data_IF_956297847762
#
_entry.id   IF_956297847762
#
_cell.length_a   1.000
_cell.length_b   1.000
_cell.length_c   1.000
_cell.angle_alpha   90.00
_cell.angle_beta   90.00
_cell.angle_gamma   90.00
#
_symmetry.space_group_name_H-M   'P 1'
#
loop_
_entity.id
_entity.type
_entity.pdbx_description
1 polymer ?
#
# COMPACT_ATOMS: atom_id res chain seq x y z
N UNK A 1 -32.00 10.62 -47.94
CA UNK A 1 -32.83 10.54 -46.64
C UNK A 1 -32.28 9.60 -45.46
N UNK A 2 -32.75 10.23 -44.25
CA UNK A 2 -32.43 9.65 -42.89
C UNK A 2 -32.15 8.33 -42.52
N UNK A 3 -31.79 8.11 -41.38
CA UNK A 3 -30.21 8.45 -40.81
C UNK A 3 -29.81 7.36 -39.65
N UNK A 4 -28.40 7.13 -39.19
CA UNK A 4 -27.49 6.39 -38.14
C UNK A 4 -28.45 7.30 -37.11
N UNK A 5 -28.73 6.39 -36.05
CA UNK A 5 -28.45 6.65 -35.09
C UNK A 5 -29.32 5.68 -33.74
N UNK A 6 -29.15 5.03 -32.66
CA UNK A 6 -29.41 3.91 -31.78
C UNK A 6 -28.72 3.16 -31.73
N UNK A 7 -26.76 3.30 -30.70
CA UNK A 7 -26.88 1.84 -29.97
C UNK A 7 -25.27 2.86 -29.39
N UNK A 8 -25.69 4.15 -28.53
CA UNK A 8 -25.05 4.52 -27.46
C UNK A 8 -25.51 5.11 -26.51
N UNK A 9 -26.52 4.80 -25.67
CA UNK A 9 -27.10 4.86 -24.27
C UNK A 9 -27.53 4.04 -23.46
N UNK A 10 -27.02 3.01 -22.95
CA UNK A 10 -27.41 2.05 -21.99
C UNK A 10 -26.46 1.54 -21.14
N UNK A 11 -25.70 2.30 -21.49
CA UNK A 11 -23.66 2.07 -20.66
C UNK A 11 -23.38 3.74 -19.83
N UNK A 12 -24.40 4.18 -19.36
CA UNK A 12 -23.56 5.66 -18.26
C UNK A 12 -25.10 5.84 -17.41
N UNK A 13 -25.91 4.54 -16.90
CA UNK A 13 -26.91 4.73 -16.15
C UNK A 13 -26.40 3.67 -15.07
N UNK A 14 -24.87 2.93 -15.27
CA UNK A 14 -24.80 2.12 -13.93
C UNK A 14 -23.41 2.69 -13.22
N UNK A 15 -22.91 3.83 -13.75
CA UNK A 15 -21.78 4.66 -12.79
C UNK A 15 -22.28 5.61 -12.07
N UNK A 16 -23.74 6.23 -12.07
CA UNK A 16 -23.92 7.64 -11.26
C UNK A 16 -24.69 7.73 -10.15
N UNK A 17 -24.71 6.20 -10.09
CA UNK A 17 -25.81 5.73 -8.22
C UNK A 17 -24.77 5.35 -7.70
N UNK A 18 -23.72 5.21 -7.87
CA UNK A 18 -22.78 4.74 -6.67
C UNK A 18 -21.82 5.48 -5.95
N UNK A 19 -22.46 6.93 -5.87
CA UNK A 19 -22.16 7.69 -5.08
C UNK A 19 -22.76 8.67 -3.84
N UNK A 20 -23.65 7.75 -3.57
CA UNK A 20 -24.82 8.66 -2.63
C UNK A 20 -25.04 7.15 -1.45
N UNK A 21 -24.32 5.88 -1.58
CA UNK A 21 -24.20 5.19 -0.34
C UNK A 21 -22.85 5.40 -0.10
N UNK A 22 -21.84 5.42 -0.01
CA UNK A 22 -20.60 5.46 0.96
C UNK A 22 -20.12 6.53 2.14
N UNK A 23 -21.29 6.84 2.78
CA UNK A 23 -21.63 7.31 4.19
C UNK A 23 -22.62 7.07 4.87
N UNK A 24 -22.57 5.42 5.19
CA UNK A 24 -23.32 4.80 6.26
C UNK A 24 -23.21 3.39 6.12
N UNK A 25 -21.91 2.83 6.86
CA UNK A 25 -21.61 3.10 8.55
C UNK A 25 -20.46 2.30 8.55
N UNK A 26 -19.70 3.47 9.09
CA UNK A 26 -18.45 2.94 10.23
C UNK A 26 -19.32 2.79 11.24
N UNK A 27 -18.68 1.40 11.49
CA UNK A 27 -19.55 0.84 12.95
C UNK A 27 -18.71 1.78 14.24
N UNK A 28 -19.49 2.39 14.56
CA UNK A 28 -19.31 3.24 15.81
C UNK A 28 -18.62 2.25 16.74
N UNK A 29 -17.52 2.72 17.59
CA UNK A 29 -16.38 1.53 18.41
C UNK A 29 -18.02 0.98 19.46
N UNK A 30 -18.20 -0.08 19.51
CA UNK A 30 -19.42 -0.99 20.21
C UNK A 30 -18.89 -0.66 21.42
N UNK A 31 -19.52 -0.49 22.73
CA UNK A 31 -19.25 -1.06 24.31
C UNK A 31 -18.30 -1.95 24.28
N UNK A 32 -17.32 -1.49 25.11
CA UNK A 32 -16.20 -2.51 25.13
C UNK A 32 -16.84 -3.60 25.62
N UNK A 33 -16.44 -4.67 24.26
CA UNK A 33 -17.52 -6.09 24.21
C UNK A 33 -16.80 -6.97 25.62
N UNK A 34 -17.48 -7.68 26.34
CA UNK A 34 -17.03 -8.20 27.42
C UNK A 34 -15.77 -9.26 27.29
N UNK A 35 -14.69 -9.43 27.92
CA UNK A 35 -13.81 -9.98 27.43
C UNK A 35 -13.81 -11.76 27.86
N UNK A 36 -13.74 -12.17 26.45
CA UNK A 36 -13.86 -13.74 26.30
C UNK A 36 -12.65 -14.23 25.95
N UNK A 37 -12.20 -15.19 26.52
CA UNK A 37 -11.02 -16.33 26.01
C UNK A 37 -11.51 -17.48 25.47
N UNK A 38 -10.00 -17.81 24.63
CA UNK A 38 -10.58 -18.84 23.91
C UNK A 38 -9.22 -20.42 24.31
N UNK A 39 -9.99 -21.12 24.81
CA UNK A 39 -8.64 -21.86 25.35
C UNK A 39 -8.81 -23.77 25.31
N UNK A 40 -8.05 -24.45 25.48
CA UNK A 40 -8.32 -25.92 25.19
C UNK A 40 -7.84 -26.18 26.71
N UNK A 41 -7.95 -27.65 26.73
CA UNK A 41 -7.86 -28.16 28.31
C UNK A 41 -7.14 -29.84 27.93
N UNK A 42 -6.64 -30.32 29.41
CA UNK A 42 -6.50 -31.43 29.36
C UNK A 42 -6.88 -31.91 30.64
N UNK A 43 -7.82 -32.61 31.11
CA UNK A 43 -8.37 -33.20 32.51
C UNK A 43 -7.85 -34.71 32.96
N UNK A 44 -6.73 -34.73 33.71
CA UNK A 44 -6.67 -35.51 34.72
C UNK A 44 -6.13 -36.07 35.91
N UNK A 45 -6.21 -37.40 36.68
CA UNK A 45 -7.03 -37.35 38.08
C UNK A 45 -5.64 -37.03 38.98
N UNK A 46 -4.26 -36.97 38.27
CA UNK A 46 -3.71 -37.32 39.39
C UNK A 46 -2.34 -35.93 39.02
N UNK A 47 -1.47 -35.64 40.04
CA UNK A 47 -0.50 -34.47 39.67
C UNK A 47 1.03 -35.09 38.59
N UNK A 48 1.24 -35.96 39.18
CA UNK A 48 1.96 -36.40 37.99
C UNK A 48 1.48 -36.88 37.10
N UNK A 49 0.64 -37.53 36.18
CA UNK A 49 0.60 -37.73 35.23
C UNK A 49 0.29 -35.89 34.20
N UNK A 50 -0.74 -35.08 35.00
CA UNK A 50 -0.14 -33.33 34.76
C UNK A 50 1.07 -33.03 34.31
N UNK A 51 1.80 -33.34 35.25
CA UNK A 51 3.40 -32.64 34.98
C UNK A 51 4.40 -34.10 33.79
N UNK A 52 3.76 -35.08 33.47
CA UNK A 52 4.28 -35.93 32.95
C UNK A 52 3.90 -35.71 31.22
N UNK A 53 2.70 -35.04 30.90
CA UNK A 53 1.97 -34.42 29.84
C UNK A 53 2.71 -32.82 29.77
N UNK A 54 2.95 -32.34 30.82
CA UNK A 54 3.69 -30.96 30.47
C UNK A 54 4.98 -30.82 29.67
N UNK A 55 6.06 -31.78 30.52
CA UNK A 55 7.18 -32.29 30.35
C UNK A 55 6.80 -32.68 28.41
N UNK A 56 6.21 -33.72 28.15
CA UNK A 56 6.36 -33.95 26.67
C UNK A 56 5.54 -32.59 25.86
N UNK A 57 4.87 -31.61 26.37
CA UNK A 57 4.37 -30.37 25.67
C UNK A 57 5.51 -29.03 25.21
N UNK A 58 6.20 -29.57 26.87
CA UNK A 58 7.46 -28.36 26.93
C UNK A 58 8.78 -28.67 25.62
N UNK A 59 8.65 -30.23 25.16
CA UNK A 59 9.40 -30.53 24.13
C UNK A 59 8.79 -30.50 22.74
N UNK A 60 7.39 -30.24 22.45
CA UNK A 60 7.34 -30.60 21.51
C UNK A 60 7.21 -28.85 20.28
N UNK A 61 7.63 -29.79 19.02
CA UNK A 61 7.51 -28.21 17.73
C UNK A 61 6.56 -27.56 17.70
N UNK A 62 5.48 -28.28 17.81
CA UNK A 62 4.08 -27.57 17.11
C UNK A 62 2.99 -28.09 18.72
N UNK A 63 2.98 -26.83 20.11
CA UNK A 63 2.53 -26.77 21.22
C UNK A 63 0.68 -27.33 20.52
N UNK A 64 0.24 -26.40 19.85
CA UNK A 64 -1.52 -26.79 19.68
C UNK A 64 -1.05 -27.90 19.26
N UNK A 65 -0.56 -28.43 18.32
CA UNK A 65 -1.33 -29.73 17.45
C UNK A 65 -0.97 -31.40 18.80
N UNK A 66 0.18 -30.54 19.38
CA UNK A 66 0.65 -31.98 20.78
C UNK A 66 -0.34 -32.22 21.64
N UNK A 67 -0.68 -30.77 22.06
CA UNK A 67 -1.54 -30.42 23.31
C UNK A 67 -3.10 -31.44 22.57
N UNK A 68 -3.37 -30.79 21.42
CA UNK A 68 -4.75 -31.64 20.90
C UNK A 68 -4.72 -33.09 20.48
N UNK A 69 -3.55 -33.94 20.71
CA UNK A 69 -3.03 -34.60 20.39
C UNK A 69 -3.67 -35.26 22.01
N UNK A 70 -2.66 -35.19 23.01
CA UNK A 70 -2.54 -35.69 24.20
C UNK A 70 -3.58 -35.56 24.99
N UNK A 71 -4.65 -34.46 24.24
CA UNK A 71 -6.05 -33.76 24.75
C UNK A 71 -6.70 -35.03 24.25
N UNK A 72 -6.78 -35.59 23.85
CA UNK A 72 -7.29 -37.08 22.53
C UNK A 72 -7.34 -37.84 23.20
N UNK A 73 -6.50 -38.26 23.48
CA UNK A 73 -5.47 -39.56 24.10
C UNK A 73 -5.98 -40.12 25.55
N UNK A 74 -5.74 -38.80 26.05
CA UNK A 74 -5.51 -38.68 28.12
C UNK A 74 -6.38 -38.09 28.21
N UNK A 75 -7.12 -36.84 27.85
CA UNK A 75 -8.15 -36.32 28.62
C UNK A 75 -9.28 -36.94 28.90
N UNK A 76 -9.73 -36.85 30.29
CA UNK A 76 -11.55 -37.14 30.61
C UNK A 76 -12.30 -36.25 30.44
N UNK A 77 -12.01 -35.03 29.79
CA UNK A 77 -12.95 -34.42 29.77
C UNK A 77 -13.78 -34.90 28.36
N UNK A 78 -15.39 -34.21 28.40
CA UNK A 78 -16.08 -34.73 26.65
C UNK A 78 -15.08 -34.28 26.09
N UNK A 79 -14.53 -32.57 25.61
CA UNK A 79 -13.88 -31.85 25.19
C UNK A 79 -12.43 -32.57 24.27
N UNK A 80 -12.69 -33.59 25.02
CA UNK A 80 -11.11 -34.37 23.99
C UNK A 80 -11.22 -35.06 22.97
N UNK A 81 -12.58 -35.13 22.59
CA UNK A 81 -13.26 -35.26 21.19
C UNK A 81 -12.33 -34.17 20.11
N UNK A 82 -12.52 -33.19 20.65
CA UNK A 82 -12.05 -31.80 19.51
C UNK A 82 -10.72 -31.27 20.10
N UNK A 83 -10.26 -32.22 20.85
CA UNK A 83 -8.57 -31.89 21.10
C UNK A 83 -8.61 -31.14 22.27
N UNK A 84 -9.25 -31.02 23.41
CA UNK A 84 -9.54 -30.68 24.58
C UNK A 84 -9.97 -29.31 24.01
N UNK A 85 -10.55 -28.79 23.00
CA UNK A 85 -11.09 -27.11 22.82
C UNK A 85 -12.44 -26.95 23.71
N UNK A 86 -12.23 -25.72 24.07
CA UNK A 86 -13.06 -25.28 25.19
C UNK A 86 -14.24 -24.49 24.20
N UNK A 87 -13.93 -24.45 23.34
CA UNK A 87 -14.14 -22.67 22.65
C UNK A 87 -14.08 -21.50 23.17
N UNK A 88 -14.89 -20.65 23.10
CA UNK A 88 -15.36 -18.98 23.13
C UNK A 88 -15.69 -19.06 24.35
N UNK A 89 -15.56 -18.55 25.85
CA UNK A 89 -16.35 -18.34 27.14
C UNK A 89 -15.80 -16.90 27.63
N UNK A 90 -16.51 -16.43 28.18
CA UNK A 90 -16.84 -15.36 29.18
C UNK A 90 -16.28 -15.58 30.45
N UNK A 91 -16.00 -14.45 31.39
CA UNK A 91 -15.66 -14.33 32.40
C UNK A 91 -16.79 -15.45 33.37
N UNK A 92 -16.29 -16.05 34.45
CA UNK A 92 -17.49 -16.56 35.40
C UNK A 92 -18.47 -17.76 34.61
N UNK A 93 -18.02 -18.26 33.24
CA UNK A 93 -18.15 -19.24 32.91
C UNK A 93 -17.71 -20.83 33.22
N UNK A 94 -16.43 -20.38 33.73
CA UNK A 94 -15.89 -21.62 34.19
C UNK A 94 -15.61 -21.72 35.38
N UNK A 95 -15.08 -22.43 36.17
CA UNK A 95 -14.55 -23.14 37.81
C UNK A 95 -13.78 -21.64 38.08
N UNK A 96 -13.98 -21.36 39.16
CA UNK A 96 -12.87 -19.98 39.68
C UNK A 96 -11.24 -20.12 39.66
N UNK A 97 -10.96 -21.06 39.69
CA UNK A 97 -9.87 -21.53 39.67
C UNK A 97 -9.00 -21.48 38.21
N UNK A 98 -10.01 -22.14 37.00
CA UNK A 98 -9.68 -21.99 35.65
C UNK A 98 -9.91 -20.64 34.99
N UNK A 99 -11.01 -20.37 35.46
CA UNK A 99 -11.62 -18.76 34.84
C UNK A 99 -9.98 -17.74 34.94
N UNK A 100 -9.92 -17.65 36.36
CA UNK A 100 -8.28 -16.84 36.64
C UNK A 100 -7.06 -17.10 35.90
N UNK A 101 -7.08 -18.12 35.90
CA UNK A 101 -6.08 -18.75 34.77
C UNK A 101 -5.98 -18.23 33.17
N UNK A 102 -7.35 -18.66 33.08
CA UNK A 102 -7.51 -17.86 31.19
C UNK A 102 -7.90 -16.98 31.21
N UNK A 103 -7.97 -15.89 32.36
CA UNK A 103 -8.11 -14.54 31.55
C UNK A 103 -6.81 -13.50 32.56
N UNK A 104 -5.70 -14.18 33.30
CA UNK A 104 -4.67 -13.77 33.68
C UNK A 104 -3.61 -14.39 33.38
N UNK A 105 -3.63 -15.89 33.33
CA UNK A 105 -2.63 -16.14 32.52
C UNK A 105 -1.70 -15.41 31.23
N UNK A 106 -0.50 -16.14 30.82
CA UNK A 106 0.53 -15.45 29.47
C UNK A 106 -0.28 -16.74 28.87
N UNK A 107 -1.13 -16.06 27.80
CA UNK A 107 -1.54 -17.13 26.28
C UNK A 107 -0.75 -17.77 25.44
N UNK A 108 -0.87 -18.59 24.77
CA UNK A 108 0.47 -19.70 24.26
C UNK A 108 1.10 -20.27 24.87
N UNK A 109 0.72 -20.24 26.55
CA UNK A 109 1.49 -21.52 27.73
C UNK A 109 0.59 -21.77 27.87
N UNK A 110 1.14 -23.00 28.41
CA UNK A 110 0.54 -24.48 29.03
C UNK A 110 0.48 -23.71 30.69
N UNK A 111 -0.76 -23.34 31.71
CA UNK A 111 -0.83 -23.14 32.78
C UNK A 111 -1.62 -24.60 33.58
N UNK A 112 -0.54 -25.17 34.88
CA UNK A 112 -1.21 -26.12 35.28
C UNK A 112 -2.32 -25.49 36.69
N UNK A 113 -3.51 -26.75 36.68
CA UNK A 113 -4.26 -25.91 37.90
C UNK A 113 -4.71 -26.68 38.01
N UNK A 114 -5.19 -26.83 39.17
CA UNK A 114 -5.83 -27.92 40.49
C UNK A 114 -7.44 -27.54 40.52
N UNK A 115 -8.17 -28.27 40.56
CA UNK A 115 -10.01 -28.12 40.47
C UNK A 115 -10.31 -29.74 41.77
N UNK A 116 -11.90 -28.93 42.23
CA UNK A 116 -12.34 -30.50 42.25
C UNK A 116 -12.75 -31.67 41.47
N UNK A 117 -12.19 -31.36 39.83
CA UNK A 117 -12.40 -32.09 39.28
C UNK A 117 -11.14 -33.12 38.78
N UNK A 118 -10.19 -32.54 39.54
CA UNK A 118 -8.63 -33.09 39.48
C UNK A 118 -7.91 -31.51 38.33
N UNK A 119 -6.81 -32.51 37.63
CA UNK A 119 -5.88 -31.36 37.54
C UNK A 119 -5.96 -31.34 36.26
N UNK A 120 -5.75 -29.69 35.60
CA UNK A 120 -6.27 -29.41 34.17
C UNK A 120 -4.50 -28.89 33.54
N UNK A 121 -4.37 -28.89 32.16
CA UNK A 121 -3.65 -28.66 31.86
C UNK A 121 -4.41 -27.42 31.12
N UNK A 122 -4.16 -26.01 30.88
CA UNK A 122 -4.88 -25.52 30.09
C UNK A 122 -4.07 -24.57 29.05
N UNK A 123 -4.42 -24.75 27.85
CA UNK A 123 -3.70 -23.77 26.94
C UNK A 123 -4.87 -22.66 26.19
N UNK A 124 -4.29 -21.48 26.24
CA UNK A 124 -4.89 -20.01 25.79
C UNK A 124 -4.35 -19.61 24.67
N UNK A 125 -5.37 -19.77 23.75
CA UNK A 125 -5.24 -19.98 22.34
C UNK A 125 -5.05 -18.03 22.00
N UNK A 126 -6.34 -17.76 22.12
CA UNK A 126 -6.61 -16.06 22.59
C UNK A 126 -7.42 -15.59 23.45
N UNK A 127 -7.32 -14.31 23.65
CA UNK A 127 -8.50 -13.34 24.17
C UNK A 127 -9.17 -12.22 23.48
N UNK A 128 -10.14 -12.52 23.44
CA UNK A 128 -11.02 -11.50 22.33
C UNK A 128 -11.67 -10.53 23.34
N UNK A 129 -10.91 -9.08 23.67
CA UNK A 129 -11.45 -8.14 24.24
C UNK A 129 -12.42 -6.99 23.35
N UNK A 130 -13.17 -7.41 22.32
CA UNK A 130 -14.07 -6.41 21.61
C UNK A 130 -13.35 -5.55 20.39
N UNK A 131 -11.98 -5.31 20.97
CA UNK A 131 -11.02 -4.63 19.69
C UNK A 131 -10.37 -5.35 18.74
N UNK A 132 -11.11 -6.38 17.85
CA UNK A 132 -11.14 -7.24 17.31
C UNK A 132 -12.00 -6.33 16.11
N UNK A 133 -11.41 -6.36 14.28
CA UNK A 133 -12.27 -5.64 13.41
C UNK A 133 -13.23 -6.78 13.13
N UNK A 134 -14.21 -6.34 12.91
CA UNK A 134 -15.45 -7.46 12.50
C UNK A 134 -15.40 -8.40 11.78
N UNK A 135 -16.05 -9.84 11.77
CA UNK A 135 -15.45 -10.94 11.23
C UNK A 135 -15.90 -10.53 9.76
N UNK A 136 -17.03 -9.65 9.27
CA UNK A 136 -17.63 -9.57 8.43
C UNK A 136 -16.42 -9.00 7.31
N UNK A 137 -14.95 -8.68 7.51
CA UNK A 137 -13.93 -8.71 6.57
C UNK A 137 -13.11 -9.46 6.39
N UNK A 138 -13.20 -10.50 7.46
CA UNK A 138 -12.12 -12.11 7.97
C UNK A 138 -12.94 -12.66 6.58
N UNK A 139 -14.06 -13.18 6.30
CA UNK A 139 -14.09 -14.09 5.20
C UNK A 139 -13.73 -13.39 4.02
N UNK A 140 -14.18 -12.00 3.90
CA UNK A 140 -13.63 -11.16 2.71
C UNK A 140 -12.54 -11.60 2.05
N UNK A 141 -11.43 -11.31 3.50
CA UNK A 141 -9.91 -10.98 3.44
C UNK A 141 -9.50 -12.47 3.09
N UNK A 142 -10.11 -13.68 3.56
CA UNK A 142 -9.45 -14.99 3.89
C UNK A 142 -9.69 -15.34 1.69
N UNK A 143 -10.85 -15.11 1.37
CA UNK A 143 -11.50 -15.17 0.22
C UNK A 143 -10.79 -14.51 -0.86
N UNK A 144 -10.33 -13.17 -0.60
CA UNK A 144 -9.40 -11.79 -1.30
C UNK A 144 -7.85 -12.96 -1.31
N UNK A 145 -7.38 -12.72 0.02
CA UNK A 145 -5.73 -13.63 -0.21
C UNK A 145 -5.94 -15.13 -0.87
N UNK A 146 -6.64 -16.19 -0.70
CA UNK A 146 -6.68 -17.16 -1.35
C UNK A 146 -6.87 -16.64 -3.16
N UNK A 147 -7.81 -15.84 -3.20
CA UNK A 147 -7.51 -15.84 -4.58
C UNK A 147 -6.44 -14.75 -5.70
N UNK A 148 -6.21 -14.33 -4.55
CA UNK A 148 -4.99 -13.33 -4.69
C UNK A 148 -3.99 -13.79 -5.97
N UNK A 149 -3.56 -15.16 -5.31
CA UNK A 149 -2.22 -15.59 -5.77
C UNK A 149 -2.69 -16.08 -7.27
N UNK A 150 -3.84 -16.28 -7.61
CA UNK A 150 -4.47 -16.87 -8.86
C UNK A 150 -4.92 -15.64 -9.57
N UNK A 151 -5.35 -14.33 -9.15
CA UNK A 151 -5.75 -13.00 -9.84
C UNK A 151 -4.66 -12.49 -10.41
N UNK A 152 -3.51 -12.58 -9.25
CA UNK A 152 -2.94 -11.60 -9.54
C UNK A 152 -1.86 -11.99 -11.12
N UNK A 153 -1.75 -12.86 -11.44
CA UNK A 153 -1.22 -13.80 -12.37
C UNK A 153 -2.38 -13.37 -13.98
N UNK A 154 -3.46 -13.53 -13.64
CA UNK A 154 -4.58 -13.26 -14.60
C UNK A 154 -4.60 -11.85 -14.94
N UNK A 155 -4.48 -10.98 -14.05
CA UNK A 155 -4.09 -9.20 -14.29
C UNK A 155 -2.97 -9.19 -14.87
N UNK A 156 -1.97 -10.04 -14.57
CA UNK A 156 -0.42 -9.46 -15.06
C UNK A 156 -0.21 -9.90 -16.12
N UNK A 157 -1.14 -11.54 -16.90
CA UNK A 157 -1.35 -11.30 -18.07
C UNK A 157 -2.40 -10.57 -18.58
N UNK A 158 -2.96 -10.24 -18.04
CA UNK A 158 -4.58 -9.05 -18.92
C UNK A 158 -3.43 -7.59 -19.16
N UNK A 159 -2.75 -7.67 -17.87
CA UNK A 159 -1.54 -6.23 -18.15
C UNK A 159 -0.90 -6.32 -19.43
N UNK A 160 -0.29 -7.68 -19.72
CA UNK A 160 0.77 -8.19 -20.46
C UNK A 160 -0.68 -8.56 -21.77
N UNK A 161 -1.30 -9.15 -22.04
CA UNK A 161 -2.35 -8.54 -23.27
C UNK A 161 -2.46 -7.78 -23.97
N UNK A 162 -3.32 -6.56 -22.93
CA UNK A 162 -3.45 -5.57 -22.89
C UNK A 162 -2.28 -4.23 -22.87
N UNK A 163 -1.33 -4.49 -22.44
CA UNK A 163 -0.32 -3.96 -22.12
C UNK A 163 1.08 -4.80 -23.01
N UNK A 164 0.75 -4.52 -24.29
CA UNK A 164 1.80 -4.19 -24.93
C UNK A 164 1.89 -3.03 -25.65
N UNK A 165 0.97 -2.21 -25.25
CA UNK A 165 0.66 -0.61 -24.61
C UNK A 165 1.79 -0.36 -23.77
N UNK A 166 2.92 -0.82 -23.64
CA UNK A 166 4.08 0.07 -22.95
C UNK A 166 3.61 1.68 -22.84
N UNK A 167 3.34 2.69 -21.80
CA UNK A 167 4.22 3.73 -21.55
C UNK A 167 4.75 4.15 -22.31
N UNK A 168 4.42 4.33 -24.03
CA UNK A 168 5.37 5.35 -24.90
C UNK A 168 5.01 6.87 -23.85
N UNK A 169 6.10 6.67 -22.84
CA UNK A 169 6.09 8.26 -22.99
C UNK A 169 6.82 8.93 -23.92
N UNK A 170 6.57 9.47 -24.61
CA UNK A 170 6.86 10.71 -25.41
C UNK A 170 8.33 11.10 -25.24
N UNK A 171 8.80 11.53 -26.25
CA UNK A 171 10.10 11.88 -26.00
C UNK A 171 10.36 12.92 -24.46
N UNK A 172 11.23 12.87 -23.88
CA UNK A 172 11.06 14.15 -22.45
C UNK A 172 12.43 15.10 -23.04
N UNK A 173 12.31 16.18 -22.76
CA UNK A 173 13.68 16.99 -22.72
C UNK A 173 13.77 17.71 -21.16
N UNK A 174 14.84 17.84 -20.65
CA UNK A 174 15.66 18.57 -19.53
C UNK A 174 16.20 19.95 -20.28
N UNK A 175 15.48 21.14 -19.71
CA UNK A 175 15.69 22.44 -20.39
C UNK A 175 15.75 23.15 -19.08
N UNK A 176 16.73 24.24 -19.39
CA UNK A 176 17.14 25.50 -18.63
C UNK A 176 16.44 26.38 -19.18
N UNK A 177 15.99 27.58 -18.92
CA UNK A 177 15.56 28.61 -19.24
C UNK A 177 15.43 30.02 -18.30
N UNK A 178 15.83 31.08 -19.01
CA UNK A 178 15.44 32.72 -18.37
C UNK A 178 13.94 33.12 -19.10
N UNK A 179 13.16 33.99 -18.48
CA UNK A 179 12.08 34.85 -18.83
C UNK A 179 12.51 36.26 -18.73
N UNK A 180 12.40 36.87 -19.75
CA UNK A 180 12.79 38.37 -19.78
C UNK A 180 11.61 38.77 -20.56
N UNK A 181 11.25 40.33 -20.45
CA UNK A 181 9.66 40.73 -21.23
C UNK A 181 10.28 41.47 -22.54
N UNK A 182 11.50 42.35 -22.30
CA UNK A 182 11.66 42.62 -23.88
C UNK A 182 12.83 42.48 -24.65
N UNK A 183 13.00 42.03 -25.86
CA UNK A 183 14.09 41.57 -26.74
C UNK A 183 15.13 41.79 -26.94
N UNK A 184 14.91 43.09 -26.21
CA UNK A 184 16.86 43.69 -25.96
C UNK A 184 17.53 43.05 -25.02
N UNK A 185 16.87 43.05 -23.60
CA UNK A 185 16.85 41.99 -22.83
C UNK A 185 17.53 40.52 -22.76
N UNK A 186 16.87 40.30 -23.94
CA UNK A 186 17.24 38.67 -24.21
C UNK A 186 17.96 38.69 -25.17
N UNK A 187 18.55 39.51 -26.17
CA UNK A 187 19.39 39.61 -27.24
C UNK A 187 21.10 39.94 -26.28
N UNK A 188 20.63 40.26 -25.39
CA UNK A 188 22.40 40.57 -24.62
C UNK A 188 22.65 39.27 -24.10
N UNK A 189 21.38 38.55 -22.86
CA UNK A 189 21.86 37.75 -22.50
C UNK A 189 21.85 36.16 -23.26
N UNK A 190 21.62 36.67 -24.32
CA UNK A 190 21.81 35.60 -25.72
C UNK A 190 23.50 35.84 -25.64
N UNK A 191 24.29 36.91 -25.65
CA UNK A 191 25.45 37.27 -26.38
C UNK A 191 25.95 36.87 -24.83
N UNK A 192 25.87 37.10 -23.92
CA UNK A 192 26.86 36.74 -22.75
C UNK A 192 26.94 35.53 -22.83
N UNK A 193 25.51 34.40 -22.90
CA UNK A 193 25.64 33.12 -22.63
C UNK A 193 26.15 32.53 -23.60
N UNK A 194 26.61 32.33 -25.05
CA UNK A 194 27.04 31.87 -26.21
C UNK A 194 28.56 32.42 -25.92
N UNK A 195 29.08 33.48 -25.49
CA UNK A 195 30.53 33.30 -25.46
C UNK A 195 31.08 32.84 -24.07
N UNK A 196 30.17 32.35 -23.49
CA UNK A 196 30.83 31.19 -21.90
C UNK A 196 31.35 29.84 -22.72
N UNK A 197 32.00 29.21 -21.80
CA UNK A 197 32.08 27.88 -22.20
C UNK A 197 31.27 26.91 -21.67
N UNK A 198 30.79 27.12 -20.23
CA UNK A 198 29.78 26.79 -19.58
C UNK A 198 28.31 27.30 -19.35
N UNK A 199 27.89 27.13 -20.68
CA UNK A 199 26.48 28.29 -21.03
C UNK A 199 25.40 27.92 -20.05
N UNK A 200 25.58 26.47 -19.72
CA UNK A 200 24.56 26.30 -18.63
C UNK A 200 24.68 26.59 -17.27
N UNK A 201 25.97 26.86 -16.49
CA UNK A 201 26.30 27.10 -15.51
C UNK A 201 26.11 28.82 -15.01
N UNK A 202 26.54 29.81 -16.33
CA UNK A 202 26.37 30.66 -16.89
C UNK A 202 24.85 31.36 -16.30
N UNK A 203 24.33 30.84 -17.22
CA UNK A 203 22.70 30.82 -17.32
C UNK A 203 21.91 30.54 -15.53
N UNK A 204 22.68 29.77 -15.00
CA UNK A 204 22.20 29.52 -13.65
C UNK A 204 22.60 30.32 -12.88
N UNK A 205 23.64 31.10 -12.94
CA UNK A 205 23.71 32.77 -12.03
C UNK A 205 23.08 33.98 -12.44
N UNK A 206 22.88 33.87 -13.81
CA UNK A 206 21.84 34.61 -14.04
C UNK A 206 20.02 34.83 -14.22
N UNK A 207 19.89 33.77 -14.21
CA UNK A 207 18.39 33.50 -14.47
C UNK A 207 17.87 33.84 -12.56
N UNK A 208 18.28 34.11 -11.29
CA UNK A 208 17.96 34.65 -10.45
C UNK A 208 17.63 36.10 -10.23
N UNK A 209 18.85 36.62 -11.32
CA UNK A 209 18.95 38.25 -11.04
C UNK A 209 17.79 38.60 -12.31
N UNK A 210 17.73 37.66 -13.34
CA UNK A 210 16.97 38.28 -14.48
C UNK A 210 15.39 37.85 -14.95
N UNK A 211 15.43 36.99 -14.50
CA UNK A 211 14.32 35.81 -15.21
C UNK A 211 13.09 36.14 -14.14
N UNK A 212 11.72 36.37 -15.08
CA UNK A 212 10.55 37.02 -13.92
C UNK A 212 9.63 35.33 -14.08
N UNK A 213 10.51 34.07 -14.40
CA UNK A 213 9.50 33.12 -14.11
C UNK A 213 10.46 32.49 -12.44
N UNK A 214 9.25 32.02 -12.11
CA UNK A 214 9.32 30.94 -10.88
C UNK A 214 10.47 30.08 -10.69
N UNK A 215 11.09 29.33 -12.11
CA UNK A 215 12.12 28.74 -12.23
C UNK A 215 13.38 29.49 -11.77
N UNK A 216 13.57 31.22 -11.99
CA UNK A 216 14.82 31.70 -11.39
C UNK A 216 15.14 31.33 -10.68
N UNK A 217 14.74 31.01 -9.00
CA UNK A 217 15.36 30.61 -7.97
C UNK A 217 15.88 29.59 -8.37
N UNK A 218 16.04 28.65 -9.31
CA UNK A 218 16.62 27.28 -9.24
C UNK A 218 17.28 27.62 -10.25
N UNK A 219 18.02 28.35 -10.56
CA UNK A 219 18.80 28.74 -11.60
C UNK A 219 18.31 28.52 -13.42
N UNK A 220 17.00 28.93 -13.18
CA UNK A 220 15.91 28.38 -14.61
C UNK A 220 15.34 27.40 -14.57
N UNK A 221 15.67 26.03 -14.36
CA UNK A 221 15.92 25.06 -14.44
C UNK A 221 14.38 24.74 -14.15
N UNK A 222 13.88 23.62 -15.81
CA UNK A 222 12.29 23.32 -15.93
C UNK A 222 12.12 22.08 -15.04
N UNK A 223 13.22 20.80 -14.84
CA UNK A 223 13.11 19.73 -14.98
C UNK A 223 12.97 19.13 -16.22
N UNK A 224 12.20 17.98 -16.08
CA UNK A 224 11.94 16.49 -17.17
C UNK A 224 10.44 16.73 -17.46
N UNK A 225 10.29 17.60 -18.62
CA UNK A 225 9.10 17.02 -19.24
C UNK A 225 8.71 16.82 -20.59
N UNK A 226 7.53 16.40 -20.89
CA UNK A 226 7.13 15.68 -22.13
C UNK A 226 6.83 16.80 -23.19
N UNK A 227 6.60 15.93 -24.73
CA UNK A 227 5.86 17.26 -25.57
C UNK A 227 4.64 17.35 -25.28
N UNK A 228 3.87 18.77 -25.64
CA UNK A 228 2.72 19.19 -25.08
C UNK A 228 2.50 19.75 -23.18
N UNK A 229 3.67 19.58 -22.77
CA UNK A 229 3.67 19.74 -21.40
C UNK A 229 3.79 21.41 -21.31
N UNK A 230 4.45 22.44 -22.11
CA UNK A 230 4.78 23.25 -22.37
C UNK A 230 4.70 24.15 -23.63
N UNK A 231 4.20 25.60 -23.85
CA UNK A 231 3.66 26.15 -24.66
C UNK A 231 4.63 25.55 -26.33
N UNK A 232 3.54 25.82 -27.40
CA UNK A 232 3.88 25.18 -28.77
C UNK A 232 4.92 25.34 -29.20
N UNK A 233 5.54 26.91 -29.23
CA UNK A 233 6.74 27.41 -29.49
C UNK A 233 7.48 27.11 -28.88
N UNK A 234 7.75 26.90 -27.60
CA UNK A 234 9.00 26.08 -26.57
C UNK A 234 9.50 24.96 -27.04
N UNK A 235 7.97 23.97 -26.92
CA UNK A 235 8.60 22.49 -27.00
C UNK A 235 9.27 22.53 -28.58
N UNK A 236 8.62 23.33 -29.63
CA UNK A 236 9.10 23.27 -31.22
C UNK A 236 10.95 23.24 -30.35
N UNK A 237 10.93 24.41 -29.47
CA UNK A 237 12.57 24.53 -29.95
C UNK A 237 13.33 23.50 -28.98
N UNK A 238 12.73 23.20 -27.99
CA UNK A 238 13.35 22.06 -27.22
C UNK A 238 13.28 20.90 -27.84
N UNK A 239 12.60 20.35 -28.56
CA UNK A 239 12.24 19.07 -29.36
C UNK A 239 12.92 18.83 -30.69
N UNK A 240 12.76 20.02 -31.12
CA UNK A 240 13.49 19.87 -32.71
C UNK A 240 14.79 20.70 -32.98
N UNK A 241 15.32 21.36 -31.84
CA UNK A 241 16.50 22.09 -31.78
C UNK A 241 17.52 20.98 -31.65
N UNK A 242 18.72 21.46 -31.13
CA UNK A 242 20.43 20.69 -30.76
C UNK A 242 20.38 20.38 -29.24
N UNK A 243 20.43 19.31 -28.82
CA UNK A 243 20.52 19.28 -27.14
C UNK A 243 22.56 20.21 -26.88
N UNK A 244 22.02 21.02 -26.10
CA UNK A 244 23.70 21.58 -26.08
C UNK A 244 23.57 22.93 -26.24
N UNK A 245 22.87 23.30 -27.27
CA UNK A 245 22.68 24.86 -28.05
C UNK A 245 21.63 25.90 -27.19
N UNK A 246 22.37 27.21 -27.24
CA UNK A 246 21.16 28.33 -26.85
C UNK A 246 20.46 28.24 -27.93
N UNK A 247 19.10 28.30 -27.12
CA UNK A 247 18.02 28.94 -28.15
C UNK A 247 17.21 29.76 -27.61
N UNK A 248 16.43 31.00 -28.34
CA UNK A 248 15.85 31.73 -28.46
C UNK A 248 14.19 31.70 -29.09
N UNK A 249 13.20 32.25 -27.86
CA UNK A 249 12.09 31.71 -28.43
C UNK A 249 10.76 32.69 -27.42
N UNK A 250 10.17 33.65 -28.64
CA UNK A 250 9.23 34.29 -28.34
C UNK A 250 7.91 33.57 -27.83
N UNK A 251 7.31 33.52 -26.37
CA UNK A 251 6.19 32.72 -26.38
C UNK A 251 5.62 33.99 -25.85
N UNK A 252 3.90 33.84 -25.46
CA UNK A 252 2.91 34.76 -24.73
C UNK A 252 3.23 35.18 -23.37
N UNK A 253 4.15 34.70 -22.91
CA UNK A 253 5.14 35.28 -21.76
C UNK A 253 6.16 36.00 -21.67
N UNK A 254 6.64 36.36 -22.95
CA UNK A 254 7.82 36.72 -23.01
C UNK A 254 9.09 36.26 -24.28
N UNK A 255 10.36 36.59 -23.63
CA UNK A 255 11.39 35.98 -24.62
C UNK A 255 11.88 35.03 -23.59
N UNK A 256 11.47 33.82 -24.39
CA UNK A 256 13.17 33.22 -23.53
C UNK A 256 14.08 32.77 -23.96
N UNK A 257 15.19 32.28 -23.40
CA UNK A 257 16.45 32.24 -23.35
C UNK A 257 16.67 30.83 -23.05
N UNK A 258 16.92 29.75 -24.05
CA UNK A 258 16.68 28.52 -23.15
C UNK A 258 18.22 27.69 -23.79
N UNK A 259 18.57 26.95 -22.94
CA UNK A 259 19.17 25.57 -23.23
C UNK A 259 18.62 24.11 -22.38
N UNK A 260 18.49 23.55 -24.10
CA UNK A 260 18.03 21.55 -23.68
C UNK A 260 19.60 21.25 -22.88
N UNK A 261 19.66 20.71 -22.19
CA UNK A 261 20.38 19.59 -21.41
C UNK A 261 21.04 18.86 -21.43
N UNK A 262 19.34 17.85 -22.04
CA UNK A 262 18.94 16.48 -22.01
C UNK A 262 17.66 16.29 -22.70
N UNK A 263 17.84 14.90 -23.70
CA UNK A 263 16.76 14.34 -24.41
C UNK A 263 16.88 13.19 -24.14
N UNK A 264 15.73 12.38 -23.37
CA UNK A 264 15.15 11.37 -23.55
C UNK A 264 14.06 10.55 -24.37
N UNK A 265 14.52 9.42 -25.69
CA UNK A 265 13.59 8.66 -26.02
C UNK A 265 12.98 9.52 -27.54
N UNK A 266 13.65 10.30 -28.09
CA UNK A 266 13.69 11.12 -29.47
C UNK A 266 14.77 9.90 -30.17
N UNK A 267 14.02 9.30 -30.90
CA UNK A 267 14.51 8.57 -32.39
C UNK A 267 15.60 8.85 -32.97
N UNK A 268 16.34 10.33 -33.10
CA UNK A 268 17.20 11.37 -33.44
C UNK A 268 18.27 10.96 -32.74
N UNK A 269 19.43 10.15 -33.08
CA UNK A 269 20.74 9.86 -32.25
C UNK A 269 20.90 8.77 -33.49
N UNK A 270 21.26 9.46 -35.08
CA UNK A 270 22.11 9.20 -35.77
C UNK A 270 21.90 9.77 -36.92
#
# INVERSE_FOLDING_TARGET
>A
MAPKFVAFLTTLLLCFVASSTLAQDAPSPSPAAPIKAHASHILVDTEAEADALNAQLSEASNLFLKFAQLAKEHSKCPSSRKGGDLGTFGRGQMVPAFDKVAFEGDVGVVHKVQTQFGWHLVLISRRLDGTEEPDQYRSLKETLMKVMPFLGPVILIAIMALGARGSKGGPRAHAVHILVKSESEADKLFKEIDAAEDKKAKLAELAPKHSTCPSGKKGGDLGMFGRGEMVPQFDKVVFEGEVGKLAKVQTQFGWHVLLCTERLGDKKSK
#
